data_IF_032172663677
#
_entry.id   IF_032172663677
#
_cell.length_a   1.000
_cell.length_b   1.000
_cell.length_c   1.000
_cell.angle_alpha   90.00
_cell.angle_beta   90.00
_cell.angle_gamma   90.00
#
_symmetry.space_group_name_H-M   'P 1'
#
loop_
_entity.id
_entity.type
_entity.pdbx_description
1 polymer ?
#
# COMPACT_ATOMS: atom_id res chain seq x y z
N UNK A 1 -29.46 -56.42 4.42
CA UNK A 1 -29.06 -55.95 5.70
C UNK A 1 -27.42 -55.53 5.82
N UNK A 2 -26.51 -56.77 5.76
CA UNK A 2 -24.88 -56.71 5.90
C UNK A 2 -24.68 -55.53 4.61
N UNK A 3 -24.90 -55.38 3.33
CA UNK A 3 -24.71 -54.41 2.32
C UNK A 3 -24.73 -52.89 2.59
N UNK A 4 -25.70 -52.94 2.74
CA UNK A 4 -26.43 -51.23 3.42
C UNK A 4 -25.44 -51.11 4.56
N UNK A 5 -25.18 -51.89 5.76
CA UNK A 5 -24.20 -51.37 6.65
C UNK A 5 -22.98 -51.14 6.06
N UNK A 6 -22.21 -52.23 5.26
CA UNK A 6 -20.72 -51.98 4.76
C UNK A 6 -21.20 -50.45 3.98
N UNK A 7 -22.15 -49.95 3.04
CA UNK A 7 -21.76 -48.62 2.55
C UNK A 7 -22.47 -47.77 3.44
N UNK A 8 -22.62 -47.77 4.32
CA UNK A 8 -23.18 -46.52 5.30
C UNK A 8 -21.71 -46.53 6.08
N UNK A 9 -21.40 -47.56 6.68
CA UNK A 9 -19.94 -47.42 7.00
C UNK A 9 -18.93 -46.88 6.78
N UNK A 10 -18.68 -47.08 5.17
CA UNK A 10 -17.64 -46.75 4.10
C UNK A 10 -17.69 -45.08 4.15
N UNK A 11 -19.39 -44.96 4.26
CA UNK A 11 -19.17 -43.49 3.92
C UNK A 11 -19.40 -42.85 5.20
N UNK A 12 -19.54 -43.23 6.02
CA UNK A 12 -19.53 -42.16 7.63
C UNK A 12 -17.59 -42.31 7.65
N UNK A 13 -17.01 -43.30 7.61
CA UNK A 13 -15.63 -43.69 7.76
C UNK A 13 -14.93 -42.73 6.84
N UNK A 14 -15.53 -42.58 5.19
CA UNK A 14 -14.30 -41.61 4.46
C UNK A 14 -15.19 -40.03 4.92
N UNK A 15 -16.47 -39.91 5.31
CA UNK A 15 -16.73 -38.55 5.61
C UNK A 15 -17.10 -37.95 6.86
N UNK A 16 -16.33 -38.92 7.99
CA UNK A 16 -17.06 -38.58 9.36
C UNK A 16 -16.16 -36.95 9.62
N UNK A 17 -15.68 -36.33 9.09
CA UNK A 17 -15.49 -35.20 8.97
C UNK A 17 -16.52 -33.68 8.96
N UNK A 18 -17.29 -34.02 7.42
CA UNK A 18 -18.51 -33.79 7.52
C UNK A 18 -20.04 -33.71 8.21
N UNK A 19 -20.82 -32.90 8.36
CA UNK A 19 -21.96 -32.77 9.14
C UNK A 19 -23.25 -33.86 8.60
N UNK A 20 -22.99 -34.15 7.19
CA UNK A 20 -23.92 -34.86 6.33
C UNK A 20 -23.33 -36.23 7.06
N UNK A 21 -21.70 -37.00 7.30
CA UNK A 21 -21.91 -38.10 7.93
C UNK A 21 -22.92 -38.33 9.19
N UNK A 22 -22.68 -37.23 10.08
CA UNK A 22 -23.78 -37.35 11.40
C UNK A 22 -25.11 -37.29 10.85
N UNK A 23 -25.77 -36.86 10.56
CA UNK A 23 -27.11 -36.43 9.86
C UNK A 23 -27.27 -38.06 9.26
N UNK A 24 -26.43 -38.93 8.70
CA UNK A 24 -26.65 -39.94 8.19
C UNK A 24 -26.62 -41.23 9.16
N UNK A 25 -25.58 -41.22 10.22
CA UNK A 25 -24.81 -41.71 10.93
C UNK A 25 -26.47 -42.32 12.45
N UNK A 26 -26.47 -40.37 12.56
CA UNK A 26 -27.54 -40.85 13.66
C UNK A 26 -28.99 -41.47 13.29
N UNK A 27 -29.66 -41.38 12.41
CA UNK A 27 -31.12 -41.72 12.13
C UNK A 27 -30.69 -43.58 11.71
N UNK A 28 -29.16 -43.83 11.20
CA UNK A 28 -28.80 -45.34 10.69
C UNK A 28 -28.95 -46.19 11.94
N UNK A 29 -28.02 -45.65 12.93
CA UNK A 29 -28.30 -46.12 14.27
C UNK A 29 -29.65 -46.38 15.10
N UNK A 30 -30.18 -45.35 14.95
CA UNK A 30 -31.97 -45.02 15.76
C UNK A 30 -32.36 -45.83 15.13
N UNK A 31 -32.04 -46.68 13.54
CA UNK A 31 -32.91 -47.51 13.36
C UNK A 31 -32.67 -49.18 13.15
N UNK A 32 -31.57 -49.07 13.47
CA UNK A 32 -30.70 -50.22 14.12
C UNK A 32 -31.38 -50.70 15.30
N UNK A 33 -31.13 -49.68 16.26
CA UNK A 33 -31.85 -50.20 17.53
C UNK A 33 -33.72 -50.18 17.81
N UNK A 34 -34.18 -49.28 17.05
CA UNK A 34 -35.87 -49.41 16.91
C UNK A 34 -36.17 -51.19 15.99
N UNK A 35 -35.34 -52.12 15.49
CA UNK A 35 -35.09 -53.03 15.30
C UNK A 35 -34.72 -54.09 16.22
N UNK A 36 -34.27 -54.01 17.19
CA UNK A 36 -33.64 -54.87 18.59
C UNK A 36 -34.77 -54.63 19.90
N UNK A 37 -36.12 -53.71 19.79
CA UNK A 37 -37.03 -52.99 20.60
C UNK A 37 -38.57 -53.47 20.09
N UNK A 38 -38.94 -54.35 20.93
CA UNK A 38 -40.53 -54.39 20.99
C UNK A 38 -41.13 -52.84 21.83
N UNK A 39 -41.45 -51.76 21.01
CA UNK A 39 -41.82 -50.93 21.71
C UNK A 39 -43.30 -50.41 22.24
N UNK A 40 -43.37 -50.60 23.73
CA UNK A 40 -44.39 -50.39 24.11
C UNK A 40 -44.32 -49.19 25.00
N UNK A 41 -44.91 -48.38 24.82
CA UNK A 41 -44.97 -47.04 25.96
C UNK A 41 -45.26 -46.91 27.04
N UNK A 42 -45.57 -48.18 27.83
CA UNK A 42 -45.67 -47.93 29.21
C UNK A 42 -45.04 -48.83 30.39
N UNK A 43 -43.78 -49.27 29.34
CA UNK A 43 -42.89 -50.36 30.06
C UNK A 43 -41.56 -49.42 30.89
N UNK A 44 -41.58 -49.29 31.65
CA UNK A 44 -40.45 -48.69 32.35
C UNK A 44 -39.19 -49.09 31.55
N UNK A 45 -38.84 -49.98 31.09
CA UNK A 45 -37.45 -50.40 30.16
C UNK A 45 -37.07 -49.60 29.26
N UNK A 46 -38.44 -49.13 28.59
CA UNK A 46 -38.25 -48.58 27.38
C UNK A 46 -37.75 -46.80 27.56
N UNK A 47 -38.08 -46.56 28.54
CA UNK A 47 -37.62 -45.37 29.40
C UNK A 47 -36.59 -45.18 29.75
N UNK A 48 -36.05 -46.06 30.44
CA UNK A 48 -34.21 -46.43 30.42
C UNK A 48 -33.68 -46.34 29.27
N UNK A 49 -34.22 -47.21 28.16
CA UNK A 49 -33.66 -47.79 27.28
C UNK A 49 -33.31 -45.64 26.17
N UNK A 50 -34.71 -45.03 25.99
CA UNK A 50 -34.41 -44.26 25.48
C UNK A 50 -33.71 -43.48 25.72
N UNK A 51 -33.41 -42.63 27.28
CA UNK A 51 -32.21 -42.35 28.13
C UNK A 51 -30.64 -42.87 27.82
N UNK A 52 -30.52 -44.31 28.24
CA UNK A 52 -29.60 -44.59 27.10
C UNK A 52 -28.79 -44.56 26.02
N UNK A 53 -29.96 -44.22 25.04
CA UNK A 53 -29.56 -44.16 23.83
C UNK A 53 -29.38 -42.81 23.92
N UNK A 54 -30.28 -41.70 24.20
CA UNK A 54 -30.00 -40.70 24.03
C UNK A 54 -28.48 -40.22 24.49
N UNK A 55 -27.69 -40.50 25.25
CA UNK A 55 -26.33 -40.67 26.08
C UNK A 55 -25.53 -40.77 24.89
N UNK A 56 -25.62 -41.96 24.59
CA UNK A 56 -24.89 -42.56 23.42
C UNK A 56 -24.63 -41.61 22.05
N UNK A 57 -25.78 -40.90 21.88
CA UNK A 57 -26.06 -40.36 20.27
C UNK A 57 -25.27 -38.63 21.14
N UNK A 58 -25.62 -38.25 22.10
CA UNK A 58 -24.32 -37.44 22.72
C UNK A 58 -23.50 -37.52 22.72
N UNK A 59 -23.19 -38.19 23.11
CA UNK A 59 -21.55 -39.03 23.16
C UNK A 59 -21.08 -39.04 21.52
N UNK A 60 -21.59 -40.12 20.75
CA UNK A 60 -20.93 -39.39 19.51
C UNK A 60 -21.05 -38.25 18.72
N UNK A 61 -21.77 -37.52 19.22
CA UNK A 61 -22.13 -35.77 18.91
C UNK A 61 -20.81 -35.41 19.31
N UNK A 62 -20.67 -35.27 20.85
CA UNK A 62 -19.28 -34.76 21.34
C UNK A 62 -17.96 -35.34 21.04
N UNK A 63 -17.99 -36.58 20.67
CA UNK A 63 -16.74 -36.76 20.40
C UNK A 63 -16.44 -36.87 18.52
N UNK A 64 -17.38 -36.25 17.30
CA UNK A 64 -17.20 -35.70 16.74
C UNK A 64 -17.00 -34.32 16.66
N UNK A 65 -17.71 -33.34 17.46
CA UNK A 65 -17.29 -32.60 17.93
C UNK A 65 -15.71 -32.03 18.24
N UNK A 66 -15.20 -32.69 19.10
CA UNK A 66 -13.67 -32.88 19.58
C UNK A 66 -12.87 -33.37 18.79
N UNK A 67 -13.47 -34.67 17.35
CA UNK A 67 -12.25 -34.86 16.36
C UNK A 67 -12.66 -33.77 15.55
N UNK A 68 -13.69 -32.93 15.21
CA UNK A 68 -13.49 -32.09 13.79
C UNK A 68 -12.93 -31.18 14.35
N UNK A 69 -12.92 -30.31 15.72
CA UNK A 69 -12.46 -29.72 16.70
C UNK A 69 -10.70 -29.78 16.17
N UNK A 70 -10.30 -30.67 16.52
CA UNK A 70 -9.16 -31.46 16.39
C UNK A 70 -8.16 -31.85 15.37
N UNK A 71 -9.39 -32.14 13.93
CA UNK A 71 -9.18 -31.48 13.16
C UNK A 71 -9.05 -30.08 11.73
N UNK A 72 -10.15 -29.60 12.69
CA UNK A 72 -10.22 -27.89 12.14
C UNK A 72 -9.19 -27.15 13.07
N UNK A 73 -8.58 -27.83 14.19
CA UNK A 73 -7.14 -26.78 13.75
C UNK A 73 -5.94 -26.74 12.58
N UNK A 74 -6.85 -26.43 11.39
CA UNK A 74 -6.35 -25.51 10.37
C UNK A 74 -6.17 -24.13 11.12
N UNK A 75 -5.08 -24.18 11.53
CA UNK A 75 -4.75 -22.75 12.40
C UNK A 75 -5.17 -21.48 11.08
N UNK A 76 -5.77 -20.87 11.22
CA UNK A 76 -6.08 -19.69 10.41
C UNK A 76 -5.32 -18.95 10.53
N UNK A 77 -5.28 -17.62 9.58
CA UNK A 77 -4.14 -16.79 10.21
C UNK A 77 -4.91 -15.61 11.33
N UNK A 78 -3.79 -15.27 11.83
CA UNK A 78 -4.78 -14.01 12.83
C UNK A 78 -4.99 -12.97 11.83
N UNK A 79 -6.19 -12.39 12.34
CA UNK A 79 -6.52 -11.09 11.54
C UNK A 79 -5.52 -9.43 11.58
N UNK A 80 -4.69 -10.15 12.61
CA UNK A 80 -3.73 -8.34 12.90
C UNK A 80 -2.37 -9.07 11.73
N UNK A 81 -2.41 -10.25 11.84
CA UNK A 81 -0.63 -10.72 10.89
C UNK A 81 -1.17 -10.76 9.03
N UNK A 82 0.03 -10.70 8.12
CA UNK A 82 -0.31 -11.16 6.78
C UNK A 82 0.12 -12.43 7.41
N UNK A 83 -0.78 -13.34 6.18
CA UNK A 83 -1.03 -15.13 6.13
C UNK A 83 -0.02 -15.22 5.16
N UNK A 84 1.31 -15.70 5.25
CA UNK A 84 1.44 -16.73 4.26
C UNK A 84 1.65 -17.89 4.14
N UNK A 85 1.19 -18.78 3.09
CA UNK A 85 1.53 -20.16 2.99
C UNK A 85 2.88 -20.66 2.27
N UNK A 86 3.49 -21.54 2.59
CA UNK A 86 3.93 -21.94 1.85
C UNK A 86 3.93 -23.79 1.87
N UNK A 87 3.83 -24.43 0.28
CA UNK A 87 3.46 -25.46 -0.32
C UNK A 87 3.98 -26.02 -1.08
N UNK A 88 5.26 -26.83 -1.24
CA UNK A 88 5.84 -27.54 -1.93
C UNK A 88 5.76 -29.01 -1.97
N UNK A 89 5.69 -29.26 -3.55
CA UNK A 89 5.36 -30.86 -3.60
C UNK A 89 6.36 -31.07 -4.09
N UNK A 90 6.53 -32.84 -3.63
CA UNK A 90 7.81 -33.32 -3.37
C UNK A 90 7.39 -34.71 -3.61
N UNK A 91 8.16 -35.44 -4.39
CA UNK A 91 7.83 -37.42 -5.07
C UNK A 91 7.14 -38.03 -3.49
N UNK A 92 8.24 -37.90 -2.05
CA UNK A 92 8.48 -38.65 -1.73
C UNK A 92 8.26 -37.66 -0.03
N UNK A 93 7.70 -38.41 0.87
CA UNK A 93 7.95 -38.03 1.99
C UNK A 93 9.41 -37.74 2.90
N UNK A 94 10.25 -38.13 2.59
CA UNK A 94 11.21 -38.34 3.16
C UNK A 94 12.18 -37.30 2.74
N UNK A 95 12.38 -36.82 1.03
CA UNK A 95 12.57 -35.69 0.48
C UNK A 95 11.63 -34.45 1.19
N UNK A 96 10.60 -34.63 1.18
CA UNK A 96 9.80 -33.80 1.88
C UNK A 96 10.18 -33.17 3.10
N UNK A 97 10.81 -33.80 3.66
CA UNK A 97 11.09 -32.93 5.16
C UNK A 97 12.69 -32.64 5.12
N UNK A 98 13.75 -33.38 4.17
CA UNK A 98 14.70 -32.64 3.76
C UNK A 98 14.62 -31.20 3.16
N UNK A 99 13.68 -31.14 2.01
CA UNK A 99 13.31 -29.88 1.56
C UNK A 99 12.53 -28.86 2.43
N UNK A 100 11.44 -29.25 3.11
CA UNK A 100 11.35 -28.71 4.45
C UNK A 100 12.74 -28.05 5.16
N UNK A 101 13.30 -28.93 6.07
CA UNK A 101 14.44 -28.44 6.75
C UNK A 101 15.31 -27.37 5.99
N UNK A 102 15.80 -28.02 4.97
CA UNK A 102 16.88 -26.97 4.41
C UNK A 102 16.29 -26.06 3.41
N UNK A 103 15.02 -25.72 2.85
CA UNK A 103 14.56 -24.50 2.47
C UNK A 103 13.46 -24.15 3.02
N UNK A 104 12.40 -24.89 3.41
CA UNK A 104 11.03 -23.91 3.99
C UNK A 104 11.26 -23.70 5.20
N UNK A 105 11.71 -23.75 5.78
CA UNK A 105 12.02 -23.28 7.41
C UNK A 105 13.30 -22.54 7.54
N UNK A 106 13.75 -21.85 6.55
CA UNK A 106 14.79 -20.94 6.08
C UNK A 106 13.78 -20.09 5.84
N UNK A 107 12.95 -19.94 5.05
CA UNK A 107 12.49 -19.03 4.38
C UNK A 107 11.21 -18.75 5.85
N UNK A 108 11.00 -19.34 6.32
CA UNK A 108 9.93 -19.42 7.76
C UNK A 108 10.89 -17.81 8.53
N UNK A 109 11.95 -18.62 9.15
CA UNK A 109 12.65 -17.94 9.68
C UNK A 109 13.18 -16.80 9.59
N UNK A 110 13.34 -16.57 8.22
CA UNK A 110 14.04 -15.04 7.49
C UNK A 110 12.12 -14.16 7.76
N UNK A 111 10.99 -14.74 7.21
CA UNK A 111 10.13 -14.50 7.57
C UNK A 111 9.18 -14.49 9.03
N UNK A 112 9.85 -15.08 10.00
CA UNK A 112 9.35 -15.21 10.93
C UNK A 112 9.45 -14.04 12.18
N UNK A 113 8.67 -12.32 11.69
CA UNK A 113 8.55 -11.70 12.35
C UNK A 113 7.05 -11.08 13.16
N UNK A 114 6.82 -10.26 14.50
CA UNK A 114 5.72 -10.10 14.89
C UNK A 114 4.44 -9.71 13.92
N UNK A 115 4.90 -9.15 12.57
CA UNK A 115 4.19 -8.91 11.72
C UNK A 115 3.45 -10.12 10.68
N UNK A 116 3.91 -10.98 10.99
CA UNK A 116 3.55 -12.42 9.49
C UNK A 116 2.95 -13.86 10.60
N UNK A 117 2.47 -14.63 9.85
CA UNK A 117 1.87 -15.74 10.17
C UNK A 117 2.35 -16.75 9.05
N UNK A 118 3.38 -17.31 8.95
CA UNK A 118 3.85 -18.23 7.89
C UNK A 118 3.52 -19.54 9.04
N UNK A 119 2.46 -19.97 7.46
CA UNK A 119 2.02 -21.76 7.47
C UNK A 119 3.12 -22.33 6.16
N UNK A 120 3.75 -23.65 6.80
CA UNK A 120 4.18 -24.55 6.50
C UNK A 120 2.93 -25.56 6.34
N UNK A 121 2.76 -25.97 4.63
CA UNK A 121 1.54 -27.15 4.66
C UNK A 121 2.53 -28.69 4.88
N UNK A 122 2.02 -29.78 5.05
CA UNK A 122 2.69 -30.72 5.28
C UNK A 122 2.47 -31.62 3.65
N UNK A 123 3.12 -32.49 3.69
CA UNK A 123 3.37 -32.99 2.70
C UNK A 123 2.20 -33.42 2.08
N UNK A 124 1.20 -34.40 2.76
CA UNK A 124 -0.47 -34.92 2.48
C UNK A 124 -1.04 -33.35 2.08
N UNK A 125 -0.86 -31.99 2.35
CA UNK A 125 -1.89 -31.25 1.82
C UNK A 125 -1.05 -30.45 0.82
N UNK A 126 0.09 -30.59 1.05
CA UNK A 126 0.84 -29.85 -0.92
C UNK A 126 0.38 -30.71 -2.09
N UNK A 127 0.56 -32.05 -1.83
CA UNK A 127 -0.38 -32.94 -3.06
C UNK A 127 -1.54 -32.30 -3.57
N UNK A 128 -2.57 -31.71 -2.94
CA UNK A 128 -4.19 -31.56 -3.01
C UNK A 128 -3.35 -30.07 -4.12
N UNK A 129 -2.24 -29.07 -3.85
CA UNK A 129 -2.65 -27.83 -4.51
C UNK A 129 -1.81 -27.98 -6.18
N UNK A 130 -2.30 -28.29 -7.10
CA UNK A 130 -2.12 -28.68 -8.22
C UNK A 130 -2.02 -27.90 -9.66
N UNK A 131 -3.18 -26.97 -8.79
CA UNK A 131 -3.39 -25.87 -10.19
C UNK A 131 -3.63 -24.17 -9.07
N UNK A 132 -3.17 -22.99 -9.96
CA UNK A 132 -3.54 -21.63 -9.42
C UNK A 132 -5.22 -21.88 -8.63
N UNK A 133 -5.80 -22.25 -8.78
CA UNK A 133 -7.13 -22.28 -8.18
C UNK A 133 -7.38 -23.37 -7.28
N UNK A 134 -7.00 -24.22 -7.00
CA UNK A 134 -6.46 -24.81 -5.18
C UNK A 134 -5.76 -24.32 -4.90
N UNK A 135 -4.59 -23.62 -4.96
CA UNK A 135 -3.87 -22.70 -4.39
C UNK A 135 -4.44 -21.23 -3.84
N UNK A 136 -5.40 -20.64 -4.62
CA UNK A 136 -6.48 -19.52 -3.98
C UNK A 136 -6.94 -20.04 -3.39
N UNK A 137 -7.90 -21.02 -3.50
CA UNK A 137 -8.83 -21.91 -2.37
C UNK A 137 -8.50 -22.30 -1.26
N UNK A 138 -7.41 -22.38 -1.11
CA UNK A 138 -6.50 -22.49 0.12
C UNK A 138 -6.10 -21.35 0.73
N UNK A 139 -5.62 -20.64 -0.06
CA UNK A 139 -5.45 -19.14 0.77
C UNK A 139 -6.43 -18.31 1.51
N UNK A 140 -8.00 -18.16 0.34
CA UNK A 140 -9.25 -18.18 1.17
C UNK A 140 -9.82 -19.09 2.43
N UNK A 141 -9.34 -20.35 2.35
CA UNK A 141 -9.91 -21.21 3.53
C UNK A 141 -8.71 -20.90 4.56
N UNK A 142 -7.29 -20.67 4.57
CA UNK A 142 -7.00 -20.23 5.67
C UNK A 142 -6.88 -18.78 5.98
N UNK A 143 -7.50 -17.87 5.63
CA UNK A 143 -7.85 -16.42 5.75
C UNK A 143 -6.32 -15.25 5.76
N UNK A 144 -5.55 -16.18 4.79
CA UNK A 144 -3.83 -16.07 4.18
C UNK A 144 -4.00 -14.54 3.07
N UNK A 145 -3.51 -14.18 2.83
CA UNK A 145 -2.60 -13.53 2.05
C UNK A 145 -2.07 -13.79 0.41
N UNK A 146 -1.15 -14.60 0.77
CA UNK A 146 -0.54 -15.04 0.04
C UNK A 146 0.28 -16.76 0.25
N UNK A 147 0.08 -17.14 -1.06
CA UNK A 147 0.36 -18.62 -1.00
C UNK A 147 1.87 -18.90 -2.11
N UNK A 148 2.83 -19.34 -1.79
CA UNK A 148 3.90 -19.81 -2.40
C UNK A 148 3.92 -21.15 -2.73
N UNK A 149 3.63 -21.67 -3.93
CA UNK A 149 3.65 -23.53 -4.42
C UNK A 149 4.08 -23.53 -5.27
N UNK A 150 4.72 -24.43 -5.54
CA UNK A 150 5.14 -25.14 -6.66
C UNK A 150 5.72 -27.18 -6.34
N UNK A 151 6.65 -27.69 -7.27
CA UNK A 151 7.32 -28.76 -7.01
C UNK A 151 9.01 -28.89 -7.06
N UNK A 152 9.02 -29.68 -6.43
CA UNK A 152 10.38 -30.18 -6.85
C UNK A 152 10.48 -31.09 -8.14
N UNK A 153 11.43 -30.80 -9.11
CA UNK A 153 11.63 -32.37 -10.25
C UNK A 153 12.98 -32.24 -10.38
N UNK A 154 13.08 -33.62 -10.00
CA UNK A 154 14.27 -34.56 -10.58
C UNK A 154 14.57 -34.71 -11.83
N UNK A 155 15.36 -34.14 -11.88
CA UNK A 155 16.17 -34.10 -13.57
C UNK A 155 17.37 -34.64 -13.80
N UNK A 156 17.63 -35.93 -13.19
CA UNK A 156 18.71 -36.64 -13.44
C UNK A 156 19.83 -35.89 -11.92
N UNK A 157 20.80 -35.17 -12.50
CA UNK A 157 21.75 -34.61 -12.03
C UNK A 157 21.39 -33.38 -11.20
N UNK A 158 20.37 -32.97 -11.74
CA UNK A 158 20.06 -31.59 -11.16
C UNK A 158 18.55 -31.56 -10.28
N UNK A 159 18.09 -31.21 -9.38
CA UNK A 159 16.34 -31.22 -8.91
C UNK A 159 16.09 -29.31 -9.62
N UNK A 160 15.18 -29.49 -10.32
CA UNK A 160 14.58 -28.37 -10.71
C UNK A 160 13.13 -27.94 -9.69
N UNK A 161 13.54 -26.49 -9.09
CA UNK A 161 12.64 -26.02 -8.63
C UNK A 161 11.67 -25.34 -9.25
N UNK A 162 10.36 -25.64 -9.02
CA UNK A 162 9.16 -24.64 -10.01
C UNK A 162 8.35 -23.96 -8.98
N UNK A 163 9.04 -22.95 -8.96
CA UNK A 163 7.90 -22.12 -7.91
C UNK A 163 6.67 -21.14 -8.26
N UNK A 164 5.66 -21.10 -8.16
CA UNK A 164 4.80 -20.11 -8.62
C UNK A 164 3.95 -19.10 -7.24
N UNK A 165 3.24 -17.98 -7.35
CA UNK A 165 2.49 -17.60 -6.12
C UNK A 165 1.43 -17.30 -6.49
N UNK A 166 0.11 -17.37 -5.81
CA UNK A 166 -0.81 -16.60 -5.84
C UNK A 166 -1.38 -15.42 -4.39
N UNK A 167 -1.24 -14.27 -5.07
CA UNK A 167 -2.31 -13.36 -4.03
C UNK A 167 -3.67 -13.12 -4.29
N UNK A 168 -3.67 -12.77 -2.85
CA UNK A 168 -5.39 -12.39 -2.32
C UNK A 168 -5.29 -11.27 -1.59
N UNK A 169 -5.56 -10.21 -2.11
CA UNK A 169 -5.62 -9.00 -0.88
C UNK A 169 -6.92 -8.41 -1.11
N UNK A 170 -7.94 -8.69 0.44
CA UNK A 170 -9.88 -8.21 -0.22
C UNK A 170 -9.88 -7.01 -0.65
N UNK A 171 -8.58 -5.54 0.04
CA UNK A 171 -9.31 -4.56 -0.91
C UNK A 171 -8.56 -4.34 -2.13
N UNK A 172 -7.67 -5.61 -2.48
CA UNK A 172 -7.36 -4.40 -4.30
C UNK A 172 -8.69 -5.20 -4.70
N UNK A 173 -8.33 -4.24 -5.67
CA UNK A 173 -9.10 -4.28 -7.52
C UNK A 173 -8.97 -5.96 -8.12
N UNK A 174 -9.89 -6.34 -8.95
CA UNK A 174 -9.29 -7.94 -9.55
C UNK A 174 -8.33 -8.07 -10.59
N UNK A 175 -8.19 -6.52 -11.20
CA UNK A 175 -7.38 -6.59 -12.04
C UNK A 175 -6.02 -6.31 -11.53
N UNK A 176 -5.82 -5.13 -10.47
CA UNK A 176 -4.64 -4.95 -9.79
C UNK A 176 -3.48 -6.35 -9.05
N UNK A 177 -4.73 -7.03 -8.91
CA UNK A 177 -4.54 -8.41 -8.07
C UNK A 177 -4.00 -9.17 -9.13
N UNK A 178 -4.44 -9.10 -10.49
CA UNK A 178 -4.15 -10.44 -11.26
C UNK A 178 -2.91 -10.07 -12.11
N UNK A 179 -2.38 -8.43 -12.08
CA UNK A 179 -1.01 -8.11 -12.36
C UNK A 179 -0.13 -8.19 -11.48
N UNK A 180 -0.37 -7.94 -10.20
CA UNK A 180 0.33 -8.66 -9.17
C UNK A 180 1.01 -10.07 -8.79
N UNK A 181 -0.17 -11.02 -8.86
CA UNK A 181 0.02 -12.61 -9.16
C UNK A 181 1.22 -12.21 -10.50
N UNK A 182 0.71 -11.58 -11.61
CA UNK A 182 2.14 -11.85 -12.31
C UNK A 182 2.97 -11.58 -12.50
N UNK A 183 3.28 -10.62 -11.80
CA UNK A 183 4.64 -9.96 -11.47
C UNK A 183 5.11 -10.95 -10.07
N UNK A 184 4.54 -11.45 -9.82
CA UNK A 184 4.95 -12.15 -8.47
C UNK A 184 5.92 -13.23 -9.30
N UNK A 185 4.53 -14.13 -10.21
CA UNK A 185 5.30 -15.24 -10.63
C UNK A 185 6.35 -15.17 -11.50
N UNK A 186 6.49 -14.00 -12.08
CA UNK A 186 7.73 -13.41 -13.27
C UNK A 186 8.96 -13.33 -11.77
N UNK A 187 8.93 -13.04 -10.99
CA UNK A 187 9.97 -12.43 -9.92
C UNK A 187 10.34 -13.94 -8.84
N UNK A 188 9.37 -14.93 -8.86
CA UNK A 188 10.20 -16.46 -8.27
C UNK A 188 11.13 -17.12 -9.19
N UNK A 189 12.09 -17.80 -8.40
CA UNK A 189 13.52 -18.30 -8.98
C UNK A 189 12.71 -19.87 -9.25
N UNK A 190 13.19 -19.34 -11.12
CA UNK A 190 13.19 -21.04 -11.25
C UNK A 190 14.85 -21.53 -11.44
N UNK A 191 15.25 -22.31 -10.59
CA UNK A 191 16.32 -22.92 -10.77
C UNK A 191 16.77 -23.93 -10.49
N UNK A 192 17.62 -24.53 -11.50
CA UNK A 192 18.65 -26.04 -11.34
C UNK A 192 19.49 -25.84 -10.71
N UNK A 193 19.42 -27.05 -9.84
CA UNK A 193 20.35 -27.43 -8.25
C UNK A 193 20.52 -28.81 -8.91
N UNK A 194 22.54 -28.70 -9.01
CA UNK A 194 23.04 -29.91 -8.66
C UNK A 194 23.24 -30.22 -7.65
N UNK A 195 22.59 -32.12 -7.52
CA UNK A 195 22.43 -32.62 -6.37
C UNK A 195 23.79 -32.31 -5.46
N UNK A 196 24.53 -32.41 -6.12
CA UNK A 196 25.94 -32.50 -5.01
C UNK A 196 25.99 -31.11 -4.03
N UNK A 197 25.02 -29.95 -4.79
CA UNK A 197 25.27 -28.22 -4.56
C UNK A 197 23.50 -28.42 -3.57
N UNK A 198 23.21 -29.46 -3.37
CA UNK A 198 21.60 -29.22 -3.27
C UNK A 198 21.45 -28.39 -1.68
N UNK A 199 22.40 -28.23 -0.63
CA UNK A 199 22.18 -27.76 0.55
C UNK A 199 22.30 -26.12 -0.19
N UNK A 200 23.65 -25.87 -0.50
CA UNK A 200 23.95 -24.40 -0.81
C UNK A 200 22.96 -23.92 -1.65
N UNK A 201 22.98 -24.32 -2.88
CA UNK A 201 21.87 -24.35 -3.95
C UNK A 201 19.97 -23.91 -2.72
N UNK A 202 19.55 -24.66 -2.06
CA UNK A 202 18.84 -24.54 -0.92
C UNK A 202 18.92 -23.27 -0.25
N UNK A 203 19.93 -23.16 0.33
CA UNK A 203 20.38 -21.42 0.81
C UNK A 203 19.89 -20.83 0.15
N UNK A 204 21.09 -20.75 -0.59
CA UNK A 204 20.88 -19.52 -1.76
C UNK A 204 19.45 -19.03 -2.24
N UNK A 205 18.67 -19.54 -2.28
CA UNK A 205 17.28 -20.17 -3.29
C UNK A 205 16.47 -19.30 -2.55
N UNK A 206 16.17 -20.42 -0.86
CA UNK A 206 15.78 -19.86 0.64
C UNK A 206 15.99 -17.94 0.55
N UNK A 207 17.03 -17.56 0.58
CA UNK A 207 17.25 -16.37 0.92
C UNK A 207 16.55 -15.10 -0.14
N UNK A 208 16.60 -15.95 -1.75
CA UNK A 208 16.04 -15.06 -2.69
C UNK A 208 14.56 -15.11 -2.63
N UNK A 209 13.72 -16.43 -2.06
CA UNK A 209 12.34 -16.17 -1.76
C UNK A 209 11.86 -15.94 -0.83
N UNK A 210 12.86 -15.77 0.37
CA UNK A 210 12.34 -14.76 1.45
C UNK A 210 12.71 -13.22 1.41
N UNK A 211 13.45 -12.50 0.28
CA UNK A 211 13.75 -11.56 0.00
C UNK A 211 12.31 -10.33 -0.81
N UNK A 212 11.87 -11.83 -2.00
CA UNK A 212 11.01 -11.58 -2.75
C UNK A 212 9.48 -11.53 -1.36
N UNK A 213 9.44 -12.55 -0.74
CA UNK A 213 8.47 -12.77 0.46
C UNK A 213 8.82 -11.45 1.28
N UNK A 214 9.37 -10.73 1.29
CA UNK A 214 9.48 -9.71 1.99
C UNK A 214 9.04 -8.24 1.21
N UNK A 215 9.01 -8.54 -0.15
CA UNK A 215 8.56 -7.25 -1.20
C UNK A 215 7.32 -7.08 -1.09
N UNK A 216 6.96 -8.10 -1.32
CA UNK A 216 4.95 -8.40 -1.57
C UNK A 216 4.37 -8.28 0.01
N UNK A 217 5.20 -8.42 1.07
CA UNK A 217 4.34 -8.59 2.23
C UNK A 217 4.56 -7.05 2.60
N UNK A 218 5.87 -6.36 2.23
CA UNK A 218 5.65 -4.94 1.67
C UNK A 218 4.92 -4.11 1.19
N UNK A 219 4.40 -4.85 0.04
CA UNK A 219 3.27 -3.91 -0.57
C UNK A 219 2.23 -4.15 -0.25
N UNK A 220 1.53 -5.77 0.68
CA UNK A 220 0.27 -5.79 0.69
C UNK A 220 0.29 -5.10 1.95
N UNK A 221 1.12 -4.79 3.31
CA UNK A 221 1.06 -4.10 4.47
C UNK A 221 0.97 -2.14 3.76
N UNK A 222 1.64 -2.19 2.87
CA UNK A 222 1.18 -0.90 2.03
C UNK A 222 -0.07 -0.55 1.96
N UNK A 223 -0.93 -1.31 0.80
CA UNK A 223 -2.27 -1.52 0.73
C UNK A 223 -3.49 -1.33 2.17
N UNK A 224 -2.85 -2.48 2.77
CA UNK A 224 -3.40 -2.50 4.05
C UNK A 224 -3.41 -1.38 5.07
N UNK A 225 -2.72 0.19 3.93
CA UNK A 225 -2.89 1.54 4.69
C UNK A 225 -1.85 1.83 6.31
N UNK A 226 -1.08 0.39 6.30
CA UNK A 226 0.08 0.22 7.50
C UNK A 226 1.53 1.22 7.06
N UNK A 227 1.31 2.38 6.42
CA UNK A 227 2.83 2.63 5.80
C UNK A 227 3.81 3.05 6.76
N UNK A 228 3.81 3.05 8.08
CA UNK A 228 5.21 3.24 8.49
C UNK A 228 5.59 1.62 8.67
N UNK A 229 5.19 0.98 8.48
CA UNK A 229 5.66 -0.84 8.90
C UNK A 229 5.95 -1.13 7.14
N UNK A 230 5.23 -0.65 6.46
CA UNK A 230 5.84 -1.17 5.13
C UNK A 230 7.18 -0.07 4.96
N UNK A 231 7.13 0.67 5.45
CA UNK A 231 8.44 1.54 5.22
C UNK A 231 9.47 0.79 5.92
N UNK A 232 9.94 0.54 7.09
CA UNK A 232 10.10 -0.23 7.52
C UNK A 232 10.88 -1.54 7.01
N UNK A 233 9.89 -2.66 6.29
CA UNK A 233 9.55 -3.63 5.93
C UNK A 233 10.92 -2.95 4.62
N UNK A 234 10.59 -2.47 3.37
CA UNK A 234 11.50 -1.65 2.48
C UNK A 234 12.77 -1.49 2.67
N UNK A 235 12.76 -0.68 3.68
CA UNK A 235 14.07 0.20 4.22
C UNK A 235 15.00 -1.36 4.31
N UNK A 236 14.71 -2.45 5.03
CA UNK A 236 15.63 -3.36 5.71
C UNK A 236 15.72 -4.01 4.33
N UNK A 237 14.82 -4.43 3.45
CA UNK A 237 15.18 -5.31 2.22
C UNK A 237 15.80 -4.69 0.97
N UNK A 238 15.66 -3.44 1.11
CA UNK A 238 16.68 -2.33 0.76
C UNK A 238 18.34 -2.76 1.14
N UNK A 239 18.24 -2.37 2.57
CA UNK A 239 19.79 -2.63 3.18
C UNK A 239 20.20 -4.23 2.82
N UNK A 240 19.52 -5.46 2.92
CA UNK A 240 19.40 -6.94 2.66
C UNK A 240 20.25 -7.14 1.43
N UNK A 241 19.41 -6.34 0.08
CA UNK A 241 20.07 -6.48 -1.25
C UNK A 241 21.02 -5.54 -1.54
N UNK A 242 21.39 -4.74 -0.75
CA UNK A 242 22.35 -3.50 -1.00
C UNK A 242 23.58 -4.24 -0.26
N UNK A 243 23.83 -5.28 0.62
CA UNK A 243 25.07 -5.86 1.27
C UNK A 243 25.46 -7.44 0.45
N UNK A 244 24.50 -8.06 0.10
CA UNK A 244 24.11 -8.93 -1.54
C UNK A 244 24.16 -8.99 -2.89
N UNK A 245 25.58 -9.13 -3.47
CA UNK A 245 25.61 -9.80 -4.65
C UNK A 245 24.48 -9.08 -6.00
N UNK A 246 25.35 -7.73 -6.02
CA UNK A 246 24.86 -6.86 -7.71
C UNK A 246 25.22 -8.02 -8.93
N UNK A 247 25.41 -9.30 -8.82
CA UNK A 247 25.61 -9.86 -9.70
C UNK A 247 24.07 -10.47 -10.35
N UNK A 248 23.21 -10.91 -9.34
CA UNK A 248 22.00 -11.47 -9.73
C UNK A 248 20.67 -10.78 -10.58
N UNK A 249 21.02 -10.54 -11.73
CA UNK A 249 19.20 -9.90 -12.19
C UNK A 249 18.01 -9.82 -11.81
N UNK A 250 17.38 -10.74 -11.01
CA UNK A 250 16.14 -10.54 -10.52
C UNK A 250 16.27 -9.68 -9.21
N UNK A 251 17.13 -10.02 -8.02
CA UNK A 251 17.54 -8.86 -6.98
C UNK A 251 17.90 -7.90 -7.66
N UNK A 252 18.23 -7.48 -8.87
CA UNK A 252 18.23 -5.81 -9.29
C UNK A 252 17.01 -5.65 -9.49
N UNK A 253 16.30 -6.56 -10.13
CA UNK A 253 14.69 -5.79 -9.68
C UNK A 253 14.16 -5.65 -9.39
N UNK A 254 14.14 -6.54 -7.90
CA UNK A 254 13.09 -6.72 -6.65
C UNK A 254 14.22 -5.22 -6.32
N UNK A 255 15.32 -4.65 -6.20
CA UNK A 255 15.93 -3.79 -5.42
C UNK A 255 15.18 -2.36 -6.14
N UNK A 256 15.01 -2.10 -7.34
CA UNK A 256 14.70 -1.16 -8.50
C UNK A 256 13.75 -1.00 -7.91
N UNK A 257 12.38 -2.55 -7.57
CA UNK A 257 10.85 -1.85 -7.31
C UNK A 257 11.09 -1.50 -5.92
N UNK A 258 11.83 -1.96 -4.64
CA UNK A 258 11.64 -1.50 -3.48
C UNK A 258 11.72 -0.31 -3.12
N UNK A 259 12.84 0.25 -4.16
CA UNK A 259 13.44 1.75 -4.37
C UNK A 259 12.44 2.82 -4.53
N UNK A 260 11.58 2.32 -5.40
CA UNK A 260 10.31 3.02 -5.95
C UNK A 260 9.30 3.11 -5.23
N UNK A 261 8.72 2.45 -4.98
CA UNK A 261 7.99 2.00 -3.42
C UNK A 261 8.08 3.38 -1.93
N UNK A 262 9.49 2.62 -1.65
CA UNK A 262 9.72 3.82 -0.38
C UNK A 262 9.78 4.93 -0.83
N UNK A 263 10.51 4.96 -2.42
CA UNK A 263 10.02 6.49 -2.32
C UNK A 263 8.84 7.42 -2.53
N UNK A 264 8.16 6.65 -2.98
CA UNK A 264 6.68 7.15 -3.03
C UNK A 264 6.30 7.31 -1.30
N UNK A 265 6.56 6.69 -0.47
CA UNK A 265 6.35 6.19 0.72
C UNK A 265 7.10 7.57 1.65
N UNK A 266 7.97 7.98 1.25
CA UNK A 266 8.87 9.21 2.16
C UNK A 266 8.54 10.54 0.97
N UNK A 267 7.97 10.11 0.06
CA UNK A 267 7.26 11.48 -0.72
C UNK A 267 6.10 11.71 -0.13
N UNK A 268 4.73 10.64 0.16
CA UNK A 268 3.71 10.74 0.66
C UNK A 268 4.10 11.50 2.19
N UNK A 269 4.51 10.83 3.12
CA UNK A 269 5.03 11.27 4.83
C UNK A 269 5.62 12.62 4.32
N UNK A 270 6.50 13.14 3.76
CA UNK A 270 6.82 14.48 3.64
C UNK A 270 5.83 15.60 3.26
N UNK A 271 4.81 15.36 2.45
CA UNK A 271 3.81 15.88 1.51
C UNK A 271 2.56 16.27 2.86
N UNK A 272 2.33 14.58 3.49
CA UNK A 272 1.55 15.00 4.50
C UNK A 272 2.05 15.78 5.65
N UNK A 273 3.39 15.84 6.12
CA UNK A 273 3.86 16.75 7.00
C UNK A 273 4.12 17.85 6.78
N UNK A 274 3.65 18.12 5.28
CA UNK A 274 3.79 19.70 5.04
C UNK A 274 2.36 20.12 4.94
N UNK A 275 1.29 19.53 4.60
CA UNK A 275 -0.28 19.98 4.88
C UNK A 275 -0.23 20.04 6.20
N UNK A 276 0.50 19.22 7.35
CA UNK A 276 0.26 19.50 8.47
C UNK A 276 0.76 20.88 9.57
N UNK A 277 1.49 21.02 8.40
CA UNK A 277 2.36 22.01 8.58
C UNK A 277 1.76 23.39 8.26
N UNK A 278 0.92 23.35 6.92
CA UNK A 278 0.48 24.35 6.14
C UNK A 278 -0.95 25.37 7.52
N UNK A 279 -1.27 24.11 7.75
CA UNK A 279 -2.14 24.54 9.09
C UNK A 279 -1.72 24.75 10.61
N UNK A 280 -0.71 24.17 10.96
CA UNK A 280 -0.06 24.93 12.27
C UNK A 280 1.01 25.72 12.05
N UNK A 281 1.29 25.54 11.34
CA UNK A 281 2.88 26.70 11.13
C UNK A 281 4.18 26.12 11.98
N UNK A 282 3.69 25.05 12.62
CA UNK A 282 5.06 24.20 13.07
C UNK A 282 6.04 24.37 12.47
N UNK A 283 7.70 24.31 12.87
CA UNK A 283 8.68 24.72 12.12
C UNK A 283 9.34 23.23 12.15
N UNK A 284 9.35 22.65 13.42
CA UNK A 284 9.31 20.81 13.78
C UNK A 284 8.88 19.97 12.45
N UNK A 285 7.62 20.35 12.23
CA UNK A 285 7.18 19.59 11.17
C UNK A 285 7.76 20.10 10.01
N UNK A 286 7.71 21.01 9.22
CA UNK A 286 8.50 21.36 8.03
C UNK A 286 10.06 20.97 7.84
N UNK A 287 10.47 20.78 9.30
CA UNK A 287 12.05 20.36 8.78
C UNK A 287 11.71 18.63 9.23
N UNK A 288 11.04 17.87 9.78
CA UNK A 288 10.66 16.87 9.42
C UNK A 288 10.32 16.54 8.13
N UNK A 289 9.14 17.04 7.38
CA UNK A 289 8.93 17.09 5.96
C UNK A 289 9.97 16.99 5.39
N UNK A 290 11.12 17.84 5.39
CA UNK A 290 12.10 18.25 4.90
C UNK A 290 13.35 16.72 4.79
N UNK A 291 13.13 15.95 5.77
CA UNK A 291 13.88 14.87 6.54
C UNK A 291 13.13 13.55 5.39
N UNK A 292 12.01 13.84 5.01
CA UNK A 292 11.71 12.37 4.24
C UNK A 292 11.79 13.06 2.75
N UNK A 293 11.54 14.18 2.18
CA UNK A 293 11.77 14.34 0.98
C UNK A 293 13.29 14.70 0.40
N UNK A 294 14.30 15.01 1.61
CA UNK A 294 15.55 14.51 1.10
C UNK A 294 15.89 12.53 1.06
N UNK A 295 15.38 12.08 2.25
CA UNK A 295 15.58 10.49 1.68
C UNK A 295 14.75 10.13 0.41
N UNK A 296 13.91 10.64 0.15
CA UNK A 296 13.34 10.58 -1.39
C UNK A 296 14.25 10.64 -2.29
N UNK A 297 14.91 11.71 -2.07
CA UNK A 297 15.97 12.08 -2.86
C UNK A 297 17.44 11.42 -3.26
N UNK A 298 17.47 10.94 -2.41
CA UNK A 298 18.50 9.86 -1.86
C UNK A 298 18.36 8.43 -3.04
N UNK A 299 16.79 8.29 -3.19
CA UNK A 299 16.63 6.93 -3.56
C UNK A 299 16.42 7.57 -5.07
N UNK A 300 15.91 8.74 -5.62
CA UNK A 300 15.25 8.82 -6.88
C UNK A 300 15.73 10.17 -6.96
N UNK A 301 17.07 10.81 -7.37
CA UNK A 301 17.93 12.45 -7.64
C UNK A 301 16.87 13.26 -8.34
N UNK A 302 16.99 14.70 -7.57
CA UNK A 302 16.61 15.67 -8.46
C UNK A 302 14.77 15.64 -9.57
N UNK A 303 14.14 15.22 -8.88
CA UNK A 303 13.07 14.58 -8.84
C UNK A 303 11.86 16.09 -8.97
N UNK A 304 11.17 16.18 -9.98
CA UNK A 304 10.23 17.27 -9.79
C UNK A 304 9.66 17.52 -8.41
N UNK A 305 9.14 16.49 -7.82
CA UNK A 305 8.74 16.54 -6.36
C UNK A 305 9.26 17.13 -5.34
N UNK A 306 10.34 16.41 -5.63
CA UNK A 306 11.77 17.10 -4.53
C UNK A 306 12.27 18.30 -4.82
N UNK A 307 12.40 18.91 -5.72
CA UNK A 307 12.90 20.57 -6.29
C UNK A 307 11.99 21.72 -5.83
N UNK A 308 10.47 20.78 -6.00
CA UNK A 308 9.24 22.05 -5.71
C UNK A 308 9.72 21.96 -4.38
N UNK A 309 9.55 20.80 -3.68
CA UNK A 309 9.39 21.08 -2.20
C UNK A 309 10.34 21.90 -1.16
N UNK A 310 12.05 21.53 -1.76
CA UNK A 310 13.18 21.86 -1.19
C UNK A 310 13.08 23.74 -1.79
N UNK A 311 12.52 23.74 -2.60
CA UNK A 311 11.89 25.13 -2.95
C UNK A 311 11.35 26.01 -2.19
N UNK A 312 10.49 25.06 -2.03
CA UNK A 312 9.39 25.75 -0.81
C UNK A 312 10.19 26.28 0.18
N UNK A 313 10.80 24.98 0.94
CA UNK A 313 11.49 25.21 2.22
C UNK A 313 12.23 26.10 2.09
N UNK A 314 13.66 26.43 1.45
CA UNK A 314 14.11 27.14 1.83
C UNK A 314 13.21 28.74 1.63
N UNK A 315 12.41 29.06 0.53
CA UNK A 315 11.58 30.10 1.21
C UNK A 315 10.83 30.08 2.61
N UNK A 316 10.49 29.37 3.16
CA UNK A 316 9.79 29.02 4.50
C UNK A 316 10.65 29.16 5.40
N UNK A 317 11.59 28.55 4.93
CA UNK A 317 12.67 28.61 6.85
C UNK A 317 13.11 29.52 6.64
N UNK A 318 13.80 30.48 5.72
CA UNK A 318 15.20 31.63 5.73
C UNK A 318 14.52 32.59 4.39
N UNK A 319 13.57 32.54 3.83
CA UNK A 319 13.42 33.73 3.22
C UNK A 319 14.37 33.74 2.30
N UNK A 320 14.82 32.42 1.74
CA UNK A 320 16.25 32.56 0.77
C UNK A 320 15.19 32.77 -0.65
N UNK A 321 15.06 33.85 -1.24
CA UNK A 321 14.61 33.79 -2.69
C UNK A 321 15.71 33.22 -3.67
N UNK A 322 16.68 33.42 -3.15
CA UNK A 322 17.94 33.44 -4.67
C UNK A 322 17.82 31.85 -4.54
N UNK A 323 17.99 31.02 -3.49
CA UNK A 323 18.31 29.47 -3.22
C UNK A 323 17.07 28.96 -3.74
N UNK A 324 16.36 29.35 -3.26
CA UNK A 324 14.62 28.99 -3.59
C UNK A 324 14.37 28.80 -5.60
N UNK A 325 14.67 30.20 -6.08
CA UNK A 325 14.98 30.67 -7.19
C UNK A 325 15.90 29.67 -8.42
N UNK A 326 17.46 29.05 -7.34
CA UNK A 326 17.99 28.79 -8.08
C UNK A 326 17.78 26.71 -8.40
N UNK A 327 16.58 26.37 -7.25
CA UNK A 327 16.33 25.20 -7.16
C UNK A 327 15.30 24.81 -8.54
N UNK A 328 14.35 26.00 -8.48
CA UNK A 328 13.12 26.00 -9.27
C UNK A 328 13.95 25.96 -10.80
N UNK A 329 15.03 26.46 -11.03
CA UNK A 329 15.43 26.37 -12.50
C UNK A 329 15.80 25.23 -12.94
N UNK A 330 15.80 23.93 -11.48
CA UNK A 330 16.13 23.13 -12.70
C UNK A 330 15.15 22.07 -12.47
N UNK A 331 13.62 22.76 -12.34
CA UNK A 331 12.36 22.10 -12.95
C UNK A 331 12.50 22.21 -14.31
N UNK A 332 11.43 21.47 -15.09
CA UNK A 332 11.31 21.27 -16.63
C UNK A 332 10.07 22.21 -16.64
N UNK A 333 10.50 23.25 -17.87
CA UNK A 333 9.35 24.71 -18.13
C UNK A 333 8.18 23.73 -18.45
N UNK A 334 8.10 22.72 -18.45
CA UNK A 334 6.51 22.39 -18.44
C UNK A 334 5.27 22.14 -17.36
N UNK A 335 5.98 21.82 -16.17
CA UNK A 335 5.72 21.83 -15.13
C UNK A 335 5.15 23.23 -14.41
N UNK A 336 3.48 23.20 -14.38
CA UNK A 336 2.48 24.59 -14.05
C UNK A 336 3.24 25.12 -12.70
N UNK A 337 3.63 24.33 -11.62
CA UNK A 337 3.76 24.81 -10.44
C UNK A 337 5.33 25.58 -10.26
N UNK A 338 6.33 25.34 -11.06
CA UNK A 338 6.96 25.64 -11.00
C UNK A 338 7.26 27.62 -11.45
N UNK A 339 6.01 27.70 -12.75
CA UNK A 339 5.98 29.29 -13.07
C UNK A 339 4.63 29.87 -11.62
N UNK A 340 4.11 29.00 -11.03
CA UNK A 340 3.29 29.23 -10.05
C UNK A 340 4.35 29.86 -8.89
N UNK A 341 5.17 29.17 -8.67
CA UNK A 341 6.19 29.25 -7.46
C UNK A 341 7.09 30.70 -7.73
N UNK A 342 7.67 30.75 -9.13
CA UNK A 342 8.56 31.39 -9.83
C UNK A 342 7.65 33.07 -9.81
N UNK A 343 6.47 32.79 -9.91
CA UNK A 343 5.58 34.44 -9.88
C UNK A 343 5.48 34.59 -8.60
N UNK A 344 5.37 33.68 -7.84
CA UNK A 344 5.43 34.65 -6.60
C UNK A 344 6.73 34.63 -5.95
N UNK A 345 7.74 34.07 -6.07
CA UNK A 345 8.92 34.83 -5.50
C UNK A 345 9.49 35.89 -6.73
N UNK A 346 8.88 36.38 -7.50
CA UNK A 346 9.45 37.52 -8.60
C UNK A 346 8.12 38.91 -7.80
N UNK A 347 6.85 38.39 -7.22
CA UNK A 347 5.94 38.77 -6.42
C UNK A 347 6.40 39.14 -5.40
N UNK A 348 7.21 38.77 -4.71
CA UNK A 348 7.59 38.73 -3.40
C UNK A 348 9.08 39.93 -3.12
N UNK A 349 9.26 39.90 -4.42
CA UNK A 349 10.68 40.88 -4.51
C UNK A 349 10.12 41.98 -5.61
N UNK A 350 9.23 42.31 -5.84
CA UNK A 350 8.30 43.51 -6.36
C UNK A 350 8.72 43.44 -7.75
N UNK A 351 8.76 42.59 -8.21
CA UNK A 351 9.28 41.99 -9.93
C UNK A 351 7.48 42.47 -10.59
N UNK A 352 7.21 43.09 -10.94
CA UNK A 352 5.56 42.92 -11.22
C UNK A 352 5.45 42.80 -12.09
N UNK A 353 6.28 43.11 -13.30
CA UNK A 353 6.24 42.69 -15.22
C UNK A 353 6.78 41.59 -15.10
N UNK A 354 7.62 40.71 -14.33
CA UNK A 354 7.56 38.96 -14.30
C UNK A 354 6.57 38.31 -13.97
N UNK A 355 5.50 38.62 -12.86
CA UNK A 355 4.67 38.12 -12.20
C UNK A 355 3.91 37.81 -13.28
N UNK A 356 3.11 39.40 -14.29
CA UNK A 356 2.79 38.55 -15.36
C UNK A 356 2.65 37.57 -16.42
N UNK A 357 4.17 37.65 -17.05
CA UNK A 357 4.80 36.80 -17.85
C UNK A 357 4.61 35.61 -17.47
N UNK A 358 4.78 35.78 -15.82
CA UNK A 358 5.31 33.96 -15.19
C UNK A 358 3.63 33.01 -15.00
N UNK A 359 2.71 34.07 -14.93
CA UNK A 359 1.21 33.66 -14.34
C UNK A 359 0.59 33.11 -15.60
N UNK A 360 1.04 34.29 -17.10
CA UNK A 360 0.10 33.78 -18.11
C UNK A 360 0.84 32.15 -18.57
N UNK A 361 1.87 31.73 -18.23
CA UNK A 361 2.61 30.59 -18.10
C UNK A 361 1.79 29.62 -17.53
N UNK A 362 1.74 29.60 -16.49
CA UNK A 362 1.19 29.21 -15.06
C UNK A 362 -0.22 28.47 -15.97
N UNK A 363 -1.03 29.44 -16.34
CA UNK A 363 -2.48 29.43 -16.70
C UNK A 363 -2.91 28.90 -18.28
N UNK A 364 -1.56 29.04 -18.70
CA UNK A 364 -1.40 27.53 -20.01
C UNK A 364 -1.20 26.34 -19.68
N UNK A 365 -1.01 25.88 -18.62
CA UNK A 365 -0.48 24.70 -18.39
C UNK A 365 -1.22 23.59 -17.44
N UNK A 366 -1.83 24.18 -16.58
CA UNK A 366 -2.72 23.47 -15.67
C UNK A 366 -4.10 24.31 -15.50
N UNK A 367 -5.15 23.79 -15.12
CA UNK A 367 -5.99 24.24 -14.44
C UNK A 367 -6.79 23.60 -13.45
N UNK A 368 -5.80 22.66 -12.57
CA UNK A 368 -6.17 22.18 -11.20
C UNK A 368 -6.42 23.30 -9.93
N UNK A 369 -7.90 23.29 -9.93
CA UNK A 369 -8.51 24.07 -9.16
C UNK A 369 -7.90 23.94 -7.15
N UNK A 370 -7.29 22.38 -7.32
CA UNK A 370 -7.24 22.64 -5.75
C UNK A 370 -5.59 22.91 -5.45
N UNK A 371 -5.00 22.54 -6.27
CA UNK A 371 -3.66 23.57 -6.19
C UNK A 371 -3.66 25.08 -6.76
N UNK A 372 -4.47 25.51 -7.30
CA UNK A 372 -4.79 27.12 -7.29
C UNK A 372 -5.37 27.50 -6.32
N UNK A 373 -5.94 26.70 -5.34
CA UNK A 373 -6.55 27.11 -3.86
C UNK A 373 -5.42 26.83 -2.61
N UNK A 374 -4.45 26.23 -2.65
CA UNK A 374 -3.26 25.90 -2.07
C UNK A 374 -2.86 27.26 -2.08
N UNK A 375 -2.44 27.80 -3.67
CA UNK A 375 -1.73 28.75 -3.66
C UNK A 375 -2.34 29.80 -3.03
N UNK A 376 -3.41 30.44 -3.20
CA UNK A 376 -4.04 31.94 -2.83
C UNK A 376 -3.78 31.63 -1.36
N UNK A 377 -4.46 30.08 -1.03
CA UNK A 377 -4.47 30.35 0.93
C UNK A 377 -2.87 30.55 1.56
N UNK A 378 -1.64 30.19 0.55
CA UNK A 378 -0.80 30.61 1.06
C UNK A 378 -0.09 31.90 0.96
N UNK A 379 -0.39 32.35 -0.29
CA UNK A 379 -0.20 33.93 -0.35
C UNK A 379 -0.97 34.80 0.44
N UNK A 380 -2.32 34.48 1.01
CA UNK A 380 -2.98 35.23 1.51
C UNK A 380 -2.04 35.16 3.38
N UNK A 381 -2.26 33.96 3.43
CA UNK A 381 -1.27 34.02 5.11
C UNK A 381 0.36 35.17 4.85
N UNK A 382 0.90 34.73 4.04
CA UNK A 382 1.80 35.34 3.19
C UNK A 382 1.93 37.02 3.92
N UNK A 383 0.61 37.82 3.47
CA UNK A 383 0.47 38.79 3.48
C UNK A 383 0.29 39.40 4.60
N UNK A 384 -0.89 38.58 5.09
CA UNK A 384 -1.48 38.65 6.57
C UNK A 384 0.24 39.08 7.60
N UNK A 385 1.05 37.80 7.03
CA UNK A 385 2.05 37.90 8.54
C UNK A 385 3.59 38.97 7.61
N UNK A 386 3.29 39.63 6.33
CA UNK A 386 4.18 40.24 5.71
C UNK A 386 3.57 41.47 5.55
N UNK A 387 2.65 42.25 5.55
CA UNK A 387 2.03 43.60 4.77
C UNK A 387 3.06 44.51 3.91
N UNK A 388 4.07 44.47 4.23
CA UNK A 388 5.24 45.15 3.42
C UNK A 388 5.31 44.65 2.13
N UNK A 389 5.23 43.28 1.91
CA UNK A 389 4.95 42.46 0.63
C UNK A 389 3.52 42.56 -0.36
N UNK A 390 3.47 44.10 -0.68
CA UNK A 390 2.28 44.31 -1.47
C UNK A 390 1.75 43.90 -2.82
N UNK A 391 2.80 43.82 -3.45
CA UNK A 391 3.00 42.92 -4.72
C UNK A 391 2.29 41.86 -5.10
N UNK A 392 2.07 40.77 -3.80
CA UNK A 392 1.32 39.63 -3.48
C UNK A 392 -0.08 40.24 -3.70
N UNK A 393 -0.19 40.95 -3.71
CA UNK A 393 -1.81 41.49 -3.92
C UNK A 393 -1.82 41.18 -5.70
N UNK A 394 -1.15 41.57 -6.21
CA UNK A 394 -1.25 41.43 -7.84
C UNK A 394 -1.40 40.34 -8.26
N UNK A 395 -0.70 38.87 -7.18
CA UNK A 395 -0.82 37.81 -7.76
C UNK A 395 -2.05 37.18 -7.60
N UNK A 396 -2.86 37.34 -6.44
CA UNK A 396 -4.05 36.88 -5.90
C UNK A 396 -4.83 38.15 -6.95
N UNK A 397 -4.81 39.05 -7.40
CA UNK A 397 -6.14 39.75 -8.12
C UNK A 397 -5.63 38.98 -9.26
N UNK A 398 -4.50 38.02 -10.65
CA UNK A 398 -4.12 37.39 -11.33
C UNK A 398 -5.36 36.12 -11.33
N UNK A 399 -4.64 35.45 -9.80
CA UNK A 399 -4.95 34.33 -9.94
C UNK A 399 -6.61 34.03 -9.82
N UNK A 400 -7.40 35.29 -8.90
CA UNK A 400 -8.80 35.42 -9.00
C UNK A 400 -9.46 35.55 -10.52
N UNK A 401 -8.92 36.88 -11.34
CA UNK A 401 -9.06 37.07 -12.55
C UNK A 401 -9.16 35.88 -13.35
N UNK A 402 -8.72 34.89 -13.19
CA UNK A 402 -8.15 33.65 -14.21
C UNK A 402 -9.52 32.81 -13.64
N UNK A 403 -9.65 32.71 -12.48
CA UNK A 403 -11.10 32.14 -12.30
C UNK A 403 -12.56 32.78 -12.02
N UNK A 404 -11.92 33.41 -12.55
CA UNK A 404 -12.96 34.56 -12.95
C UNK A 404 -13.80 34.71 -11.75
N UNK A 405 -13.49 35.37 -10.60
CA UNK A 405 -14.15 35.90 -9.19
C UNK A 405 -13.66 37.13 -9.43
N UNK A 406 -14.42 37.96 -10.42
CA UNK A 406 -13.59 39.46 -10.53
C UNK A 406 -13.71 40.36 -9.68
N UNK A 407 -15.29 39.70 -8.61
CA UNK A 407 -14.99 40.83 -7.15
C UNK A 407 -13.84 40.75 -6.15
N UNK A 408 -13.45 39.59 -5.85
CA UNK A 408 -12.07 39.04 -5.09
C UNK A 408 -10.59 39.57 -5.89
N UNK A 409 -10.87 39.42 -7.02
CA UNK A 409 -9.57 39.91 -7.84
C UNK A 409 -9.94 41.96 -7.86
N UNK A 410 -10.68 42.39 -7.93
CA UNK A 410 -10.73 43.77 -8.15
C UNK A 410 -10.66 44.37 -6.90
N UNK A 411 -10.68 43.37 -5.80
CA UNK A 411 -10.19 43.63 -4.11
C UNK A 411 -8.70 43.81 -3.72
N UNK A 412 -8.02 42.33 -4.11
CA UNK A 412 -7.13 42.43 -4.14
C UNK A 412 -6.51 43.96 -4.78
N UNK A 413 -6.89 43.87 -5.70
CA UNK A 413 -6.31 45.40 -7.18
C UNK A 413 -6.08 46.33 -6.53
N UNK A 414 -7.11 46.80 -5.97
CA UNK A 414 -7.67 47.69 -4.96
C UNK A 414 -6.62 48.48 -3.96
N UNK A 415 -6.53 47.17 -3.23
CA UNK A 415 -5.51 47.14 -1.71
C UNK A 415 -4.01 47.81 -2.87
N UNK A 416 -4.00 47.35 -3.76
CA UNK A 416 -2.15 47.45 -4.02
C UNK A 416 -2.11 48.31 -4.50
N UNK A 417 -3.02 49.18 -5.20
CA UNK A 417 -2.88 50.74 -5.75
C UNK A 417 -3.18 51.13 -4.71
N UNK A 418 -4.09 51.19 -3.68
CA UNK A 418 -4.01 52.29 -2.36
C UNK A 418 -2.74 52.13 -1.87
N UNK A 419 -1.78 50.61 -1.63
CA UNK A 419 -0.25 50.92 -1.17
C UNK A 419 0.25 51.05 -2.00
N UNK A 420 0.55 51.09 -3.27
CA UNK A 420 1.58 51.39 -4.07
C UNK A 420 1.48 52.47 -5.01
N UNK A 421 2.27 54.02 -4.64
CA UNK A 421 2.35 54.68 -5.54
C UNK A 421 2.85 54.91 -6.81
N UNK A 422 3.65 53.80 -7.13
CA UNK A 422 3.74 53.34 -8.73
C UNK A 422 2.94 52.48 -9.67
N UNK A 423 2.36 51.89 -9.03
CA UNK A 423 1.01 51.23 -9.52
C UNK A 423 0.72 51.45 -11.19
N UNK A 424 -0.23 53.00 -11.04
CA UNK A 424 -0.61 53.82 -11.79
C UNK A 424 0.27 54.01 -13.11
N UNK A 425 1.64 54.18 -12.87
CA UNK A 425 2.53 53.58 -14.00
C UNK A 425 2.54 52.31 -14.77
N UNK A 426 2.27 51.77 -14.08
CA UNK A 426 2.64 50.27 -14.45
C UNK A 426 1.59 49.82 -15.78
N UNK A 427 1.62 49.59 -16.84
CA UNK A 427 0.38 49.84 -18.46
C UNK A 427 0.51 48.08 -17.94
N UNK A 428 0.43 46.94 -17.72
CA UNK A 428 0.50 45.74 -16.81
C UNK A 428 -0.87 45.71 -16.02
N UNK A 429 -0.53 46.58 -14.82
CA UNK A 429 -1.74 47.60 -13.55
C UNK A 429 -3.28 47.87 -14.39
N UNK A 430 -2.44 48.77 -15.30
CA UNK A 430 -3.69 49.52 -16.12
C UNK A 430 -4.59 48.67 -16.68
N UNK A 431 -3.83 47.94 -17.62
CA UNK A 431 -4.66 47.15 -18.38
C UNK A 431 -5.38 46.15 -17.27
N UNK A 432 -5.34 45.40 -16.52
CA UNK A 432 -5.87 44.43 -15.46
C UNK A 432 -6.72 45.35 -14.84
N UNK A 433 -6.58 46.78 -14.62
CA UNK A 433 -7.95 47.18 -13.95
C UNK A 433 -8.77 47.98 -15.39
N UNK A 434 -8.65 47.88 -16.29
CA UNK A 434 -9.93 47.76 -17.42
C UNK A 434 -10.31 46.75 -17.74
N UNK A 435 -9.48 45.34 -17.56
CA UNK A 435 -10.54 44.15 -17.59
C UNK A 435 -11.29 43.72 -16.52
N UNK A 436 -11.01 44.67 -15.54
CA UNK A 436 -11.90 44.70 -13.97
C UNK A 436 -12.94 45.64 -13.95
N UNK A 437 -12.92 46.30 -14.61
CA UNK A 437 -13.47 47.61 -14.39
C UNK A 437 -13.48 48.79 -13.44
N UNK A 438 -12.32 48.39 -12.94
CA UNK A 438 -11.96 49.54 -11.99
C UNK A 438 -11.30 51.02 -12.38
N UNK A 439 -11.99 51.94 -11.78
CA UNK A 439 -11.74 53.18 -11.90
C UNK A 439 -10.58 53.51 -11.50
N UNK A 440 -9.63 54.06 -11.75
CA UNK A 440 -8.38 54.37 -10.90
C UNK A 440 -8.33 56.15 -10.86
N UNK A 441 -9.64 56.74 -11.46
CA UNK A 441 -9.42 58.57 -11.17
C UNK A 441 -9.74 58.84 -9.55
N UNK A 442 -10.49 58.02 -9.24
CA UNK A 442 -11.45 58.38 -8.17
C UNK A 442 -10.16 58.46 -6.38
N UNK A 443 -9.05 57.90 -6.82
CA UNK A 443 -8.33 57.54 -6.04
C UNK A 443 -7.13 59.09 -5.87
N UNK A 444 -7.20 59.73 -7.16
CA UNK A 444 -6.22 60.93 -7.10
C UNK A 444 -7.04 62.14 -6.63
N UNK A 445 -8.53 61.94 -6.25
CA UNK A 445 -8.91 63.61 -5.62
C UNK A 445 -8.58 63.43 -3.86
N UNK A 446 -8.32 62.09 -3.74
CA UNK A 446 -7.80 62.22 -1.93
C UNK A 446 -6.43 62.37 -1.87
N UNK A 447 -5.46 62.44 -2.33
CA UNK A 447 -4.31 62.79 -2.44
C UNK A 447 -4.17 64.78 -2.64
N UNK A 448 -5.11 64.91 -3.36
CA UNK A 448 -5.20 66.18 -3.34
C UNK A 448 -5.45 66.88 -2.43
N UNK A 449 -6.33 66.44 -1.46
CA UNK A 449 -6.99 67.22 0.04
C UNK A 449 -5.83 66.30 0.99
N UNK A 450 -5.25 65.51 1.38
CA UNK A 450 -3.82 65.70 2.02
C UNK A 450 -2.70 66.55 2.13
N UNK A 451 -2.46 67.31 0.91
CA UNK A 451 -1.07 67.82 0.24
C UNK A 451 -1.94 69.51 0.73
N UNK A 452 -2.99 69.39 0.90
CA UNK A 452 -3.54 71.05 1.28
C UNK A 452 -3.66 71.47 2.97
#
# INVERSE_FOLDING_TARGET
MDKLFEIVANYVIKNYYRPIALVILIPFLTLIMLSFTEFSPDNIRNKFFIISWSIVIFTIILIWVILRRKKSNVLVCPYNKVGIIIAIQERDNEKYEELKYNFIEQIQSQLDSEDFWVRILGFEECRKILSFRDAENCVKQLNCNIIIFGKTLDAGKDVKLDLNAVLIHPELEKDVRKDLAVQLTELLPRVSIHKDQLIEGFNITSNWVSLYSSYFVGLATLWSHKIDKAQSIFERLNKDIGDQRRTIPVLSKIRSLSREVLYEIYLFKGRRLYYEYSETRSRELLNESRSFILKANDLKSNTVSYLLMESIYAFLMNRDVPLARRILLKVSDNVSQKHYSTAFLNAYQGKINQIFKTYRKAFKLDDNDNLIHEIIQFIKYIVKSEPDKISLHVCLALIYNHKKNYFEASECLTSYIELSQDAIRNPNIINLCKELNINMESNKSTEQIAVS
#
